data_IF_922592642975
#
_entry.id   IF_922592642975
#
_cell.length_a   1.000
_cell.length_b   1.000
_cell.length_c   1.000
_cell.angle_alpha   90.00
_cell.angle_beta   90.00
_cell.angle_gamma   90.00
#
_symmetry.space_group_name_H-M   'P 1'
#
loop_
_entity.id
_entity.type
_entity.pdbx_description
1 polymer ?
#
# COMPACT_ATOMS: atom_id res chain seq x y z
N UNK A 1 45.32 28.57 26.93
CA UNK A 1 45.24 27.72 25.45
C UNK A 1 43.60 27.25 25.10
N UNK A 2 43.08 27.97 24.34
CA UNK A 2 41.84 28.15 24.65
C UNK A 2 40.96 26.84 22.79
N UNK A 3 40.47 26.06 23.23
CA UNK A 3 39.42 25.20 22.53
C UNK A 3 38.48 26.00 20.93
N UNK A 4 39.01 25.47 20.29
CA UNK A 4 38.22 25.23 18.92
C UNK A 4 37.15 24.39 19.08
N UNK A 5 35.34 24.99 19.30
CA UNK A 5 34.31 24.28 18.71
C UNK A 5 34.18 24.55 17.48
N UNK A 6 34.44 23.21 16.84
CA UNK A 6 33.83 23.12 15.19
C UNK A 6 32.26 23.18 15.47
N UNK A 7 31.24 24.43 15.54
CA UNK A 7 29.85 24.44 15.56
C UNK A 7 29.91 24.25 13.78
N UNK A 8 29.25 22.65 13.62
CA UNK A 8 28.69 22.83 11.78
C UNK A 8 26.79 23.11 11.89
N UNK A 9 26.22 24.62 11.67
CA UNK A 9 25.29 25.24 11.85
C UNK A 9 24.86 24.45 9.95
N UNK A 10 24.20 23.43 9.91
CA UNK A 10 23.44 23.04 8.82
C UNK A 10 22.02 23.78 8.71
N UNK A 11 22.72 25.31 7.97
CA UNK A 11 21.55 25.85 7.20
C UNK A 11 20.16 25.19 5.94
N UNK A 12 19.31 24.54 6.60
CA UNK A 12 18.70 23.82 5.65
C UNK A 12 18.07 25.22 4.71
N UNK A 13 18.33 25.24 3.45
CA UNK A 13 18.14 26.21 2.49
C UNK A 13 16.78 26.03 1.79
N UNK A 14 15.88 26.87 2.38
CA UNK A 14 14.56 27.18 1.83
C UNK A 14 14.84 26.94 0.11
N UNK A 15 14.44 26.20 -0.62
CA UNK A 15 14.08 26.67 -1.98
C UNK A 15 13.00 27.10 -2.55
N UNK A 16 12.78 28.48 -2.67
CA UNK A 16 12.06 29.09 -2.81
C UNK A 16 11.32 28.84 -3.89
N UNK A 17 10.30 28.42 -4.28
CA UNK A 17 9.26 27.71 -5.06
C UNK A 17 8.66 29.03 -5.63
N UNK A 18 9.02 29.91 -5.87
CA UNK A 18 8.17 31.47 -6.39
C UNK A 18 8.93 31.44 -7.88
N UNK A 19 8.22 30.58 -8.86
CA UNK A 19 8.54 31.13 -10.50
C UNK A 19 7.75 30.17 -11.12
N UNK A 20 6.49 30.08 -11.16
CA UNK A 20 5.48 29.34 -11.78
C UNK A 20 4.49 30.07 -11.86
N UNK A 21 4.08 31.51 -12.32
CA UNK A 21 2.79 31.74 -12.30
C UNK A 21 2.74 32.53 -13.38
N UNK A 22 2.16 32.17 -14.56
CA UNK A 22 1.64 31.98 -15.62
C UNK A 22 0.01 32.22 -15.91
N UNK A 23 -0.66 33.48 -15.25
CA UNK A 23 -1.87 34.13 -15.77
C UNK A 23 -2.80 33.50 -15.97
N UNK A 24 -3.64 32.93 -15.08
CA UNK A 24 -5.37 32.80 -15.83
C UNK A 24 -6.12 32.97 -14.59
N UNK A 25 -7.04 34.04 -14.69
CA UNK A 25 -8.25 34.23 -13.72
C UNK A 25 -8.23 34.89 -12.65
N UNK A 26 -8.96 36.01 -12.55
CA UNK A 26 -9.28 36.75 -11.03
C UNK A 26 -10.24 36.10 -10.19
N UNK A 27 -10.19 35.81 -9.12
CA UNK A 27 -10.45 35.64 -7.70
C UNK A 27 -10.11 35.96 -6.72
N UNK A 28 -11.18 36.33 -5.51
CA UNK A 28 -11.29 37.24 -4.76
C UNK A 28 -10.10 36.73 -3.43
N UNK A 29 -9.51 37.87 -3.10
CA UNK A 29 -8.20 38.13 -2.13
C UNK A 29 -8.42 37.04 -0.91
N UNK A 30 -7.54 36.64 -1.14
CA UNK A 30 -6.91 35.27 0.16
C UNK A 30 -5.55 35.75 0.95
N UNK A 31 -6.47 36.45 2.32
CA UNK A 31 -5.74 37.47 3.04
C UNK A 31 -4.87 36.17 4.12
N UNK A 32 -3.70 35.78 4.04
CA UNK A 32 -3.23 34.29 4.62
C UNK A 32 -3.58 34.47 6.43
N UNK A 33 -4.27 33.75 7.08
CA UNK A 33 -4.42 33.55 8.37
C UNK A 33 -3.09 33.09 9.19
N UNK A 34 -2.59 34.06 9.55
CA UNK A 34 -1.75 33.74 10.59
C UNK A 34 -2.06 32.43 11.38
N UNK A 35 -1.28 31.52 12.43
CA UNK A 35 -1.72 30.08 12.49
C UNK A 35 -1.28 30.75 13.81
N UNK A 36 -2.56 31.19 14.76
CA UNK A 36 -2.56 31.56 16.12
C UNK A 36 -2.72 30.02 16.82
N UNK A 37 -1.53 30.01 17.19
CA UNK A 37 -0.93 28.51 18.55
C UNK A 37 -1.98 28.58 20.08
N UNK A 38 -3.19 28.73 19.99
CA UNK A 38 -3.69 29.10 21.13
C UNK A 38 -5.46 28.30 21.51
N UNK A 39 -6.09 27.71 20.34
CA UNK A 39 -7.48 27.36 20.55
C UNK A 39 -7.63 25.73 20.41
N UNK A 40 -6.67 24.82 21.20
CA UNK A 40 -7.80 23.90 21.83
C UNK A 40 -8.29 24.16 23.01
N UNK A 41 -9.55 24.57 22.66
CA UNK A 41 -11.47 24.80 23.37
C UNK A 41 -11.75 23.71 23.17
N UNK A 42 -11.59 22.38 23.88
CA UNK A 42 -13.04 21.59 24.01
C UNK A 42 -13.93 21.68 24.34
N UNK A 43 -14.53 22.23 23.39
CA UNK A 43 -16.29 22.49 23.24
C UNK A 43 -16.91 21.12 24.21
N UNK A 44 -17.82 21.01 25.32
CA UNK A 44 -18.61 19.69 25.56
C UNK A 44 -19.62 20.38 24.88
N UNK A 45 -20.29 19.17 23.95
CA UNK A 45 -21.42 18.68 23.49
C UNK A 45 -22.46 18.31 24.88
N UNK A 46 -23.24 18.91 25.53
CA UNK A 46 -24.32 17.97 26.46
C UNK A 46 -25.42 18.13 25.88
N UNK A 47 -26.35 16.40 25.51
CA UNK A 47 -27.39 16.52 25.81
C UNK A 47 -28.41 16.52 24.73
N UNK A 48 -29.10 14.99 24.31
CA UNK A 48 -30.33 14.69 24.25
C UNK A 48 -31.26 14.85 23.01
N UNK A 49 -31.87 14.24 22.67
CA UNK A 49 -32.41 13.31 22.89
C UNK A 49 -33.20 12.56 21.79
N UNK A 50 -33.75 11.31 21.21
CA UNK A 50 -34.44 10.43 20.59
C UNK A 50 -34.98 9.35 20.24
N UNK A 51 -35.61 8.41 21.09
CA UNK A 51 -35.49 6.99 21.21
C UNK A 51 -36.47 6.48 20.04
N UNK A 52 -36.14 5.95 19.33
CA UNK A 52 -37.18 5.28 18.88
C UNK A 52 -36.32 3.37 18.34
N UNK A 53 -37.56 2.79 18.82
CA UNK A 53 -36.60 0.88 18.95
C UNK A 53 -36.71 0.40 17.92
N UNK A 54 -35.86 -0.38 17.09
CA UNK A 54 -35.43 -1.26 15.91
C UNK A 54 -35.10 -2.45 16.11
N UNK A 55 -35.33 -3.68 16.96
CA UNK A 55 -34.64 -4.49 16.84
C UNK A 55 -34.23 -5.33 15.71
N UNK A 56 -32.40 -5.21 15.36
CA UNK A 56 -31.74 -6.20 14.97
C UNK A 56 -30.47 -6.10 15.35
N UNK A 57 -29.78 -7.47 15.97
CA UNK A 57 -28.64 -8.09 15.99
C UNK A 57 -28.16 -8.07 15.07
N UNK A 58 -26.67 -7.00 14.89
CA UNK A 58 -25.44 -7.37 14.04
C UNK A 58 -24.37 -6.97 14.80
N UNK A 59 -23.78 -7.89 15.46
CA UNK A 59 -22.43 -8.03 16.25
C UNK A 59 -21.33 -7.37 15.22
N UNK A 60 -20.98 -5.75 15.77
CA UNK A 60 -20.27 -5.08 15.05
C UNK A 60 -19.17 -4.83 15.79
N UNK A 61 -18.09 -6.29 15.96
CA UNK A 61 -16.69 -6.38 16.33
C UNK A 61 -15.84 -5.80 15.95
N UNK A 62 -15.61 -4.32 16.25
CA UNK A 62 -14.30 -3.24 15.67
C UNK A 62 -12.92 -3.99 15.65
N UNK A 63 -12.58 -4.43 14.62
CA UNK A 63 -11.19 -5.14 14.14
C UNK A 63 -10.00 -4.48 14.57
N UNK A 64 -10.06 -3.09 15.06
CA UNK A 64 -8.51 -1.72 15.42
C UNK A 64 -8.50 -1.73 17.06
N UNK A 65 -8.54 -2.53 17.64
CA UNK A 65 -7.90 -1.93 19.25
C UNK A 65 -7.35 -3.80 19.31
N UNK A 66 -6.33 -3.75 19.08
CA UNK A 66 -5.23 -4.50 20.00
C UNK A 66 -3.90 -3.57 20.30
N UNK A 67 -4.20 -2.97 21.56
CA UNK A 67 -3.12 -2.89 22.90
C UNK A 67 -1.56 -3.88 22.72
N UNK A 68 -0.77 -3.03 22.47
CA UNK A 68 0.19 -3.87 22.82
C UNK A 68 0.26 -4.71 24.22
N UNK A 69 1.01 -6.18 24.07
CA UNK A 69 1.16 -6.64 25.52
C UNK A 69 2.51 -7.09 24.73
N UNK A 70 3.50 -6.62 25.20
CA UNK A 70 4.81 -7.81 25.70
C UNK A 70 4.69 -9.10 26.64
N UNK A 71 4.91 -10.11 26.01
CA UNK A 71 4.94 -11.20 26.65
C UNK A 71 5.30 -11.91 25.78
N UNK A 72 6.73 -11.96 26.94
CA UNK A 72 7.98 -13.49 26.59
C UNK A 72 7.33 -14.30 26.77
N UNK A 73 7.09 -15.36 25.75
CA UNK A 73 6.72 -16.91 26.13
C UNK A 73 7.55 -17.19 24.93
N UNK A 74 8.79 -18.32 25.65
CA UNK A 74 9.45 -19.78 24.92
C UNK A 74 8.27 -20.58 24.06
N UNK A 75 8.07 -20.60 22.86
CA UNK A 75 7.54 -21.27 22.04
C UNK A 75 8.37 -22.57 21.91
N UNK A 76 8.10 -23.65 22.34
CA UNK A 76 8.34 -25.13 22.67
C UNK A 76 7.19 -25.58 21.54
N UNK A 77 7.63 -25.55 20.23
CA UNK A 77 6.57 -26.58 19.33
C UNK A 77 6.64 -27.63 19.55
N UNK A 78 5.71 -28.21 20.09
CA UNK A 78 4.93 -29.66 19.81
C UNK A 78 4.49 -29.82 18.66
N UNK A 79 5.33 -30.43 17.85
CA UNK A 79 5.08 -31.52 16.70
C UNK A 79 4.10 -33.05 17.31
N UNK A 80 2.76 -32.82 16.75
CA UNK A 80 1.70 -34.00 16.96
C UNK A 80 2.65 -35.02 15.90
N UNK A 81 3.50 -35.95 16.04
CA UNK A 81 3.36 -36.99 15.26
C UNK A 81 2.45 -37.93 14.82
N UNK A 82 1.84 -37.89 13.58
CA UNK A 82 1.15 -38.71 12.49
C UNK A 82 1.93 -40.15 12.63
N UNK A 83 1.72 -41.27 13.40
CA UNK A 83 1.74 -42.65 13.09
C UNK A 83 1.29 -42.95 11.74
N UNK A 84 2.26 -43.99 10.79
CA UNK A 84 2.33 -44.80 10.42
C UNK A 84 1.34 -44.91 8.74
N UNK A 85 2.37 -44.64 7.39
CA UNK A 85 1.98 -45.35 6.63
C UNK A 85 3.17 -46.20 6.33
N UNK A 86 3.19 -47.41 5.78
CA UNK A 86 4.42 -48.41 5.53
C UNK A 86 5.62 -47.91 4.50
N UNK A 87 6.72 -48.50 5.11
CA UNK A 87 7.36 -48.04 3.94
C UNK A 87 7.47 -48.63 2.92
N UNK A 88 7.30 -48.26 1.43
CA UNK A 88 7.24 -48.66 0.24
C UNK A 88 9.29 -48.96 0.02
N UNK A 89 9.62 -50.29 0.05
CA UNK A 89 10.61 -50.55 -0.54
C UNK A 89 10.97 -49.91 -1.96
N UNK A 90 11.75 -49.13 -2.30
CA UNK A 90 12.33 -48.98 -3.49
C UNK A 90 13.59 -48.38 -2.79
N UNK A 91 14.79 -49.17 -3.60
CA UNK A 91 15.87 -48.36 -3.19
C UNK A 91 16.40 -47.30 -2.46
N UNK A 92 17.67 -48.07 -1.80
CA UNK A 92 19.02 -47.39 -1.55
C UNK A 92 19.56 -46.12 -2.25
N UNK A 93 18.54 -44.97 -2.32
CA UNK A 93 19.45 -43.46 -3.07
C UNK A 93 19.77 -43.17 -1.84
N UNK A 94 21.17 -42.72 -2.12
CA UNK A 94 21.94 -42.10 -1.63
C UNK A 94 21.43 -40.96 -1.08
N UNK A 95 21.41 -40.82 0.62
CA UNK A 95 21.03 -38.92 1.38
C UNK A 95 21.22 -38.16 0.25
N UNK A 96 19.78 -37.64 -0.71
CA UNK A 96 20.09 -36.68 -1.35
C UNK A 96 21.00 -35.62 -1.42
N UNK A 97 21.99 -35.77 -1.83
CA UNK A 97 22.97 -34.27 -1.77
C UNK A 97 22.39 -33.22 -2.57
N UNK A 98 21.05 -32.76 -3.08
CA UNK A 98 20.04 -32.22 -3.22
C UNK A 98 19.27 -31.62 -1.60
N UNK A 99 18.87 -32.74 -1.28
CA UNK A 99 18.34 -32.32 0.00
C UNK A 99 19.24 -31.87 0.93
N UNK A 100 20.25 -32.48 0.61
CA UNK A 100 21.14 -32.11 1.92
C UNK A 100 22.15 -30.91 1.86
N UNK A 101 21.77 -30.23 0.42
CA UNK A 101 22.55 -28.82 -0.03
C UNK A 101 21.37 -28.16 0.41
N UNK A 102 20.25 -28.15 0.19
CA UNK A 102 18.82 -27.74 0.47
C UNK A 102 19.23 -27.41 1.90
N UNK A 103 19.42 -28.67 2.88
CA UNK A 103 19.42 -27.97 4.36
C UNK A 103 20.35 -26.95 4.67
N UNK A 104 21.96 -27.23 4.02
CA UNK A 104 23.24 -26.49 4.32
C UNK A 104 22.61 -25.59 4.21
N UNK A 105 22.08 -25.14 3.14
CA UNK A 105 21.97 -23.65 2.44
C UNK A 105 20.91 -22.84 3.30
N UNK A 106 19.98 -23.55 3.74
CA UNK A 106 18.71 -23.46 4.63
C UNK A 106 19.42 -22.59 6.37
N UNK A 107 19.64 -23.81 6.68
CA UNK A 107 20.42 -23.98 8.06
C UNK A 107 21.30 -24.18 8.81
N UNK A 108 22.30 -24.14 7.69
CA UNK A 108 23.92 -24.32 8.42
C UNK A 108 24.37 -22.84 7.71
N UNK A 109 24.15 -21.35 6.96
CA UNK A 109 24.92 -20.72 7.10
C UNK A 109 24.58 -20.05 8.78
N UNK A 110 26.03 -19.61 8.97
CA UNK A 110 26.31 -19.14 10.26
C UNK A 110 25.74 -17.99 10.21
N UNK A 111 25.00 -17.19 11.57
CA UNK A 111 24.17 -15.89 11.46
C UNK A 111 25.32 -15.17 11.10
N UNK A 112 25.46 -13.53 10.49
CA UNK A 112 26.30 -12.79 10.77
C UNK A 112 26.31 -12.34 12.22
N UNK A 113 27.82 -12.00 12.62
CA UNK A 113 27.41 -11.31 14.44
C UNK A 113 27.05 -9.69 12.97
N UNK A 114 26.43 -8.91 14.58
CA UNK A 114 25.81 -7.83 14.70
C UNK A 114 27.20 -7.12 14.38
N UNK A 115 26.54 -5.59 13.43
CA UNK A 115 27.82 -4.69 13.57
C UNK A 115 27.79 -3.60 14.62
N UNK A 116 29.35 -3.70 15.28
CA UNK A 116 29.35 -2.81 15.90
C UNK A 116 29.33 -1.55 15.84
N UNK A 117 28.32 -0.36 16.16
CA UNK A 117 28.93 0.74 15.38
C UNK A 117 29.69 1.77 16.64
N UNK A 118 30.08 2.86 16.11
CA UNK A 118 30.66 3.43 17.19
C UNK A 118 29.38 4.59 17.69
N UNK A 119 29.30 5.31 19.05
CA UNK A 119 28.61 6.19 19.74
C UNK A 119 27.70 6.65 18.70
N UNK A 120 28.56 7.72 18.30
CA UNK A 120 28.66 8.84 17.04
C UNK A 120 28.18 8.21 15.80
N UNK A 121 28.10 6.68 15.04
CA UNK A 121 27.30 6.40 14.31
C UNK A 121 26.19 5.88 14.51
N UNK A 122 25.69 5.24 15.70
CA UNK A 122 24.77 4.94 16.35
C UNK A 122 23.65 5.70 16.48
N UNK A 123 24.10 7.12 16.77
CA UNK A 123 23.09 8.60 16.63
C UNK A 123 23.07 8.68 15.48
N UNK A 124 23.92 8.55 14.63
CA UNK A 124 23.48 8.99 12.95
C UNK A 124 22.22 8.39 12.76
N UNK A 125 22.81 7.10 13.11
CA UNK A 125 21.87 5.87 12.60
C UNK A 125 20.20 5.97 12.90
N UNK A 126 20.47 6.14 14.14
CA UNK A 126 19.07 6.39 15.01
C UNK A 126 18.42 7.96 13.90
N UNK A 127 18.97 8.81 13.73
CA UNK A 127 18.38 10.15 13.55
C UNK A 127 17.95 9.98 12.21
N UNK A 128 18.88 8.81 10.97
CA UNK A 128 18.44 8.27 9.58
C UNK A 128 17.26 8.06 9.78
N UNK A 129 17.15 6.64 10.48
CA UNK A 129 16.02 6.04 10.99
C UNK A 129 14.59 6.95 11.41
N UNK A 130 15.04 7.84 12.09
CA UNK A 130 14.03 8.80 12.44
C UNK A 130 13.33 9.83 11.42
N UNK A 131 14.03 10.39 10.27
CA UNK A 131 13.71 10.99 9.28
C UNK A 131 12.89 9.86 8.55
N UNK A 132 13.61 8.96 7.92
CA UNK A 132 12.72 7.70 7.09
C UNK A 132 11.39 7.71 7.60
N UNK A 133 11.44 7.19 8.87
CA UNK A 133 10.01 7.24 9.45
C UNK A 133 8.90 8.53 9.08
N UNK A 134 9.70 9.48 9.17
CA UNK A 134 9.03 11.48 9.50
C UNK A 134 8.41 11.17 7.59
N UNK A 135 9.62 10.76 6.89
CA UNK A 135 9.01 11.01 5.77
C UNK A 135 8.07 9.83 4.74
N UNK A 136 7.93 8.60 5.29
CA UNK A 136 7.21 7.77 5.36
C UNK A 136 6.05 7.72 5.65
N UNK A 137 5.26 8.27 7.25
CA UNK A 137 4.52 9.02 7.72
C UNK A 137 3.69 10.23 6.82
N UNK A 138 4.54 10.85 6.21
CA UNK A 138 3.88 11.95 5.24
C UNK A 138 3.80 11.47 3.91
N UNK A 139 4.66 10.57 3.61
CA UNK A 139 3.88 9.65 2.40
C UNK A 139 2.48 9.24 2.12
N UNK A 140 2.07 8.73 3.67
CA UNK A 140 1.09 7.85 3.90
C UNK A 140 -0.15 9.27 4.02
N UNK A 141 0.16 10.12 4.79
CA UNK A 141 -0.99 11.19 5.12
C UNK A 141 -1.52 11.57 3.35
N UNK A 142 -0.09 12.08 2.71
CA UNK A 142 -0.69 12.24 1.41
C UNK A 142 -1.48 11.91 0.58
N UNK A 143 -0.99 10.18 0.66
CA UNK A 143 -1.53 9.60 -0.16
C UNK A 143 -3.31 9.52 0.20
N UNK A 144 -3.53 9.34 1.66
CA UNK A 144 -4.77 9.24 2.48
C UNK A 144 -5.44 10.55 1.85
N UNK A 145 -5.11 11.50 1.75
CA UNK A 145 -5.63 13.22 1.71
C UNK A 145 -5.97 12.93 0.47
N UNK A 146 -5.16 12.49 -0.64
CA UNK A 146 -5.59 11.94 -1.94
C UNK A 146 -6.74 11.36 -2.34
N UNK A 147 -6.85 10.23 -1.65
CA UNK A 147 -7.96 9.25 -1.49
C UNK A 147 -9.34 9.84 -1.20
N UNK A 148 -9.07 10.67 -0.18
CA UNK A 148 -9.80 11.48 0.69
C UNK A 148 -10.75 12.25 -0.42
N UNK A 149 -9.73 13.17 -1.64
CA UNK A 149 -10.41 14.30 -2.01
C UNK A 149 -10.56 13.29 -3.09
N UNK A 150 -10.69 12.30 -4.02
CA UNK A 150 -11.43 11.60 -5.29
C UNK A 150 -12.64 10.98 -4.69
N UNK A 151 -12.45 10.52 -3.55
CA UNK A 151 -13.97 9.74 -3.13
C UNK A 151 -14.82 10.83 -2.68
N UNK A 152 -14.46 11.94 -1.86
CA UNK A 152 -15.42 13.17 -1.74
C UNK A 152 -15.90 13.70 -3.12
N UNK A 153 -14.88 13.63 -4.04
CA UNK A 153 -15.49 14.01 -5.80
C UNK A 153 -16.70 13.51 -6.32
N UNK A 154 -16.01 11.55 -6.10
CA UNK A 154 -16.79 10.70 -6.57
C UNK A 154 -18.42 11.05 -5.51
N UNK A 155 -18.14 11.08 -4.55
CA UNK A 155 -19.59 11.25 -3.77
C UNK A 155 -20.63 12.54 -3.93
N UNK A 156 -19.95 13.31 -4.38
CA UNK A 156 -20.28 15.41 -4.98
C UNK A 156 -21.22 14.53 -6.56
N UNK A 157 -20.48 13.76 -7.43
CA UNK A 157 -20.62 13.40 -8.45
C UNK A 157 -22.38 12.69 -8.87
N UNK A 158 -21.98 11.40 -7.78
CA UNK A 158 -23.24 10.55 -7.20
C UNK A 158 -24.41 11.49 -6.91
N UNK A 159 -24.13 12.49 -6.00
CA UNK A 159 -25.64 13.33 -5.53
C UNK A 159 -26.21 13.80 -6.60
N UNK A 160 -25.22 14.47 -7.48
CA UNK A 160 -25.78 14.63 -8.67
C UNK A 160 -26.26 14.30 -9.63
N UNK A 161 -25.78 13.14 -9.98
CA UNK A 161 -26.18 11.76 -10.99
C UNK A 161 -27.79 11.56 -9.79
N UNK A 162 -27.57 11.32 -8.54
CA UNK A 162 -28.91 10.65 -8.28
C UNK A 162 -30.54 12.01 -8.49
N UNK A 163 -29.87 13.28 -8.12
CA UNK A 163 -30.62 14.85 -8.30
C UNK A 163 -31.31 14.41 -10.04
N UNK A 164 -29.98 14.24 -11.23
CA UNK A 164 -30.66 14.66 -12.69
C UNK A 164 -31.08 13.54 -13.40
N UNK A 165 -30.96 12.42 -13.05
CA UNK A 165 -31.30 10.85 -13.94
C UNK A 165 -30.99 9.64 -12.68
N UNK A 166 -31.99 9.13 -12.14
CA UNK A 166 -32.35 7.89 -10.83
C UNK A 166 -32.00 7.04 -11.83
N UNK A 167 -32.16 6.68 -12.87
CA UNK A 167 -32.27 5.24 -13.79
C UNK A 167 -30.60 5.39 -14.02
N UNK A 168 -30.09 5.88 -14.12
CA UNK A 168 -28.29 6.15 -14.57
C UNK A 168 -27.50 5.64 -12.92
N UNK A 169 -28.52 6.35 -12.15
CA UNK A 169 -27.47 6.16 -10.79
C UNK A 169 -28.10 5.07 -10.03
N UNK A 170 -29.21 4.28 -10.26
CA UNK A 170 -29.51 2.84 -10.48
C UNK A 170 -28.32 2.44 -10.76
N UNK A 171 -28.07 2.69 -11.90
CA UNK A 171 -27.36 1.49 -12.92
C UNK A 171 -25.54 1.48 -12.53
N UNK A 172 -25.11 2.85 -11.46
CA UNK A 172 -24.17 2.58 -11.47
C UNK A 172 -23.80 2.61 -10.40
N UNK A 173 -24.72 1.93 -9.50
CA UNK A 173 -24.88 1.43 -7.93
C UNK A 173 -24.65 0.38 -7.97
N UNK A 174 -25.62 -0.77 -8.87
CA UNK A 174 -25.26 -2.18 -9.59
C UNK A 174 -24.07 -2.01 -9.44
N UNK A 175 -23.18 -2.41 -8.51
CA UNK A 175 -21.48 -3.67 -8.68
C UNK A 175 -21.36 -4.59 -9.08
N UNK A 176 -20.24 -4.30 -10.39
CA UNK A 176 -19.97 -5.42 -11.11
C UNK A 176 -19.25 -6.34 -9.94
N UNK A 177 -19.69 -7.63 -10.00
CA UNK A 177 -19.35 -8.36 -9.29
C UNK A 177 -17.87 -9.01 -9.10
N UNK A 178 -17.54 -9.04 -11.01
CA UNK A 178 -16.44 -9.54 -11.66
C UNK A 178 -15.55 -8.42 -11.71
N UNK A 179 -15.61 -7.40 -11.32
CA UNK A 179 -14.33 -6.31 -12.31
C UNK A 179 -12.65 -7.01 -11.38
N UNK A 180 -11.98 -7.36 -12.13
CA UNK A 180 -10.71 -7.77 -12.28
C UNK A 180 -10.09 -6.87 -13.37
N UNK A 181 -8.59 -6.71 -12.47
CA UNK A 181 -7.53 -5.99 -13.43
C UNK A 181 -7.34 -6.32 -14.92
N UNK A 182 -7.31 -5.69 -16.15
CA UNK A 182 -6.98 -6.53 -16.88
C UNK A 182 -5.37 -6.57 -16.91
N UNK A 183 -4.97 -8.02 -17.48
CA UNK A 183 -3.81 -8.91 -17.34
C UNK A 183 -2.76 -7.35 -18.21
N UNK A 184 -3.46 -6.73 -19.11
CA UNK A 184 -2.82 -6.26 -20.12
C UNK A 184 -1.79 -4.71 -18.99
N UNK A 185 -2.65 -4.20 -17.88
CA UNK A 185 -2.19 -3.45 -17.19
C UNK A 185 -1.01 -4.47 -16.60
N UNK A 186 0.45 -3.81 -16.62
CA UNK A 186 1.67 -4.10 -16.08
C UNK A 186 1.65 -3.69 -14.92
N UNK A 187 2.66 -4.07 -14.17
CA UNK A 187 3.31 -3.19 -12.65
C UNK A 187 4.51 -2.46 -13.88
N UNK A 188 4.84 -1.00 -12.91
CA UNK A 188 6.19 -0.16 -14.11
C UNK A 188 7.11 -0.95 -13.68
N UNK A 189 8.03 -0.97 -14.54
CA UNK A 189 9.56 -0.97 -14.72
C UNK A 189 10.47 -0.27 -14.35
N UNK A 190 11.52 -0.36 -14.07
CA UNK A 190 12.49 0.72 -13.89
C UNK A 190 13.34 0.66 -15.21
N UNK A 191 13.35 0.13 -16.28
CA UNK A 191 14.02 0.50 -17.26
C UNK A 191 12.63 -0.15 -18.48
N UNK A 192 12.44 0.80 -19.48
CA UNK A 192 11.01 0.54 -20.18
C UNK A 192 11.43 -0.07 -21.56
N UNK A 193 10.63 -0.98 -21.78
CA UNK A 193 10.97 -2.22 -23.17
C UNK A 193 11.20 -1.50 -23.69
N UNK A 194 11.68 -1.96 -25.04
CA UNK A 194 11.93 -1.54 -26.53
C UNK A 194 11.52 -0.77 -27.33
N UNK A 195 10.25 -2.08 -27.57
CA UNK A 195 8.69 -1.73 -28.07
C UNK A 195 7.79 -0.89 -26.96
N UNK A 196 8.22 0.23 -26.80
CA UNK A 196 7.51 1.09 -25.42
C UNK A 196 5.97 1.00 -25.33
N UNK A 197 4.93 0.99 -26.76
CA UNK A 197 3.55 1.41 -26.74
C UNK A 197 2.93 0.44 -27.54
N UNK A 198 2.06 -0.56 -27.73
CA UNK A 198 1.73 -1.05 -28.66
C UNK A 198 0.56 -0.15 -29.27
N UNK A 199 0.92 0.04 -29.92
CA UNK A 199 -0.43 0.96 -31.30
C UNK A 199 -1.27 -0.41 -31.97
N UNK A 200 -0.76 -1.47 -32.10
CA UNK A 200 -1.23 -2.39 -32.95
C UNK A 200 -2.29 -3.76 -32.36
N UNK A 201 -2.80 -2.93 -31.04
CA UNK A 201 -3.40 -3.74 -30.34
C UNK A 201 -4.73 -4.41 -31.05
N UNK A 202 -5.13 -5.15 -30.36
CA UNK A 202 -6.36 -6.40 -30.84
C UNK A 202 -6.94 -6.91 -29.85
N UNK A 203 -8.66 -6.98 -29.40
CA UNK A 203 -9.03 -7.31 -27.77
C UNK A 203 -8.80 -8.79 -28.50
N UNK A 204 -8.28 -9.95 -27.04
CA UNK A 204 -8.27 -11.15 -27.44
C UNK A 204 -9.07 -12.20 -28.15
N UNK A 205 -10.62 -11.59 -27.72
CA UNK A 205 -11.83 -12.31 -28.73
C UNK A 205 -11.43 -12.32 -30.29
N UNK A 206 -11.40 -10.88 -30.84
CA UNK A 206 -10.90 -10.68 -31.90
C UNK A 206 -9.56 -11.50 -32.48
N UNK A 207 -9.04 -12.00 -32.40
CA UNK A 207 -7.83 -12.67 -32.36
C UNK A 207 -8.42 -14.10 -32.45
N UNK A 208 -8.91 -14.64 -31.25
CA UNK A 208 -9.59 -16.22 -31.41
C UNK A 208 -10.54 -16.00 -32.46
N UNK A 209 -11.53 -15.62 -32.71
CA UNK A 209 -12.13 -15.70 -34.20
C UNK A 209 -11.58 -15.65 -35.28
N UNK A 210 -10.58 -14.41 -35.27
CA UNK A 210 -9.50 -14.78 -36.61
C UNK A 210 -8.97 -15.94 -36.86
N UNK A 211 -8.14 -16.02 -35.73
CA UNK A 211 -7.73 -17.83 -35.96
C UNK A 211 -8.31 -18.58 -36.24
N UNK A 212 -9.92 -19.37 -35.53
CA UNK A 212 -10.44 -20.32 -35.96
C UNK A 212 -10.99 -19.79 -37.61
N UNK A 213 -11.28 -18.34 -37.73
CA UNK A 213 -11.56 -18.90 -39.71
C UNK A 213 -10.66 -18.75 -40.64
N UNK A 214 -8.84 -18.68 -40.01
CA UNK A 214 -8.43 -19.01 -40.80
C UNK A 214 -7.57 -20.57 -40.79
N UNK A 215 -8.03 -21.41 -39.98
CA UNK A 215 -8.25 -22.76 -39.38
C UNK A 215 -8.83 -23.62 -40.33
N UNK A 216 -10.10 -23.00 -40.65
CA UNK A 216 -11.27 -23.82 -41.43
C UNK A 216 -11.13 -23.57 -42.87
N UNK A 217 -10.46 -22.40 -43.26
CA UNK A 217 -9.94 -22.72 -44.39
C UNK A 217 -8.90 -23.01 -44.88
N UNK A 218 -8.05 -23.43 -44.15
CA UNK A 218 -6.48 -24.38 -44.58
C UNK A 218 -7.46 -25.63 -44.80
N UNK A 219 -8.58 -26.53 -43.82
CA UNK A 219 -9.22 -27.69 -43.82
C UNK A 219 -9.69 -27.78 -44.87
N UNK A 220 -10.43 -27.31 -45.62
CA UNK A 220 -11.61 -26.92 -46.76
C UNK A 220 -10.66 -27.03 -48.20
N UNK A 221 -9.55 -26.96 -48.36
CA UNK A 221 -8.52 -26.88 -49.42
C UNK A 221 -7.55 -28.50 -49.35
#
# INVERSE_FOLDING_TARGET
>A
MPRLQNSVIIRVSYIDSSLYTSNCGAGPSFTPRAWNTDDVRVDKILGNSDATEGKQNRTMASPFLRRAALSTLSTTRVFLLRAAAQPSSSSSSSPDVRTDLIKKVLFELPPREPLELSEEDQERHETIERAWKLVKMLEREARDADLERKFRKMREAMVELERTNPKLFRGAMLGNRHVTFPRQMKIPTETPATEGWNYSYKPPIAIEAAGVKAKKMRESS
#
